data_IF_800885587703
#
_entry.id   IF_800885587703
#
_cell.length_a   1.000
_cell.length_b   1.000
_cell.length_c   1.000
_cell.angle_alpha   90.00
_cell.angle_beta   90.00
_cell.angle_gamma   90.00
#
_symmetry.space_group_name_H-M   'P 1'
#
loop_
_entity.id
_entity.type
_entity.pdbx_description
1 polymer ?
#
# COMPACT_ATOMS: atom_id res chain seq x y z
N UNK A 1 19.73 1.44 1.83
CA UNK A 1 20.15 0.86 0.54
C UNK A 1 18.40 -0.12 0.51
N UNK A 2 17.35 -0.06 -0.45
CA UNK A 2 16.34 -0.25 -0.18
C UNK A 2 16.54 -1.76 -1.47
N UNK A 3 16.64 -3.01 -0.67
CA UNK A 3 16.72 -4.22 -0.93
C UNK A 3 16.01 -4.78 -2.04
N UNK A 4 14.52 -4.17 -1.79
CA UNK A 4 13.33 -4.34 -2.37
C UNK A 4 13.50 -3.56 -3.77
N UNK A 5 13.74 -2.80 -4.03
CA UNK A 5 14.10 -1.71 -5.24
C UNK A 5 15.03 -2.26 -6.32
N UNK A 6 16.04 -3.10 -5.31
CA UNK A 6 17.52 -3.20 -6.74
C UNK A 6 17.12 -4.96 -6.63
N UNK A 7 16.28 -5.55 -5.84
CA UNK A 7 15.93 -7.08 -6.16
C UNK A 7 14.80 -6.91 -7.77
N UNK A 8 13.82 -6.04 -7.40
CA UNK A 8 12.73 -5.69 -8.28
C UNK A 8 13.80 -5.63 -10.06
N UNK A 9 14.39 -4.91 -9.59
CA UNK A 9 14.99 -4.37 -11.22
C UNK A 9 15.71 -5.55 -11.17
N UNK A 10 16.70 -6.62 -10.80
CA UNK A 10 17.20 -7.44 -11.30
C UNK A 10 16.62 -8.43 -11.76
N UNK A 11 15.33 -9.21 -11.12
CA UNK A 11 13.82 -9.54 -11.89
C UNK A 11 13.44 -9.29 -13.36
N UNK A 12 13.32 -8.09 -13.33
CA UNK A 12 13.16 -6.88 -14.56
C UNK A 12 14.19 -7.37 -15.62
N UNK A 13 15.35 -7.44 -14.95
CA UNK A 13 16.79 -7.57 -16.06
C UNK A 13 16.72 -9.26 -16.62
N UNK A 14 16.09 -9.78 -15.56
CA UNK A 14 16.62 -11.63 -16.26
C UNK A 14 15.52 -11.89 -16.56
N UNK A 15 14.10 -11.54 -16.74
CA UNK A 15 13.56 -11.53 -17.55
C UNK A 15 13.04 -11.13 -19.09
N UNK A 16 13.84 -9.92 -19.21
CA UNK A 16 14.18 -8.93 -20.23
C UNK A 16 15.15 -9.80 -20.99
N UNK A 17 16.10 -10.28 -20.72
CA UNK A 17 17.24 -10.62 -21.61
C UNK A 17 17.21 -11.73 -22.05
N UNK A 18 16.47 -12.53 -21.92
CA UNK A 18 16.89 -14.05 -22.41
C UNK A 18 15.53 -13.53 -23.81
N UNK A 19 14.35 -12.74 -23.59
CA UNK A 19 13.31 -12.41 -24.33
C UNK A 19 13.95 -11.50 -25.60
N UNK A 20 14.85 -10.33 -25.18
CA UNK A 20 15.53 -9.96 -26.25
C UNK A 20 16.29 -10.28 -27.22
N UNK A 21 17.06 -11.35 -26.71
CA UNK A 21 18.23 -12.25 -27.27
C UNK A 21 17.32 -13.32 -28.15
N UNK A 22 16.44 -13.77 -27.70
CA UNK A 22 15.45 -14.68 -28.55
C UNK A 22 14.20 -13.58 -29.72
N UNK A 23 13.90 -12.73 -29.81
CA UNK A 23 13.96 -11.62 -30.47
C UNK A 23 14.71 -11.28 -31.56
N UNK A 24 15.98 -11.14 -30.98
CA UNK A 24 17.01 -10.66 -31.45
C UNK A 24 17.70 -11.72 -32.67
N UNK A 25 17.61 -13.09 -32.53
CA UNK A 25 17.78 -14.10 -33.40
C UNK A 25 16.28 -14.24 -34.47
N UNK A 26 15.54 -14.03 -34.36
CA UNK A 26 14.24 -14.10 -35.34
C UNK A 26 14.27 -12.75 -36.41
N UNK A 27 14.04 -12.28 -35.92
CA UNK A 27 14.43 -10.48 -36.78
C UNK A 27 14.89 -9.69 -37.52
N UNK A 28 16.36 -10.02 -37.47
CA UNK A 28 17.70 -9.73 -38.02
C UNK A 28 17.70 -8.32 -36.96
N UNK A 29 19.45 -8.17 -37.16
CA UNK A 29 20.51 -7.00 -36.03
C UNK A 29 19.22 -5.81 -35.82
N UNK A 30 18.89 -4.88 -36.80
CA UNK A 30 18.50 -3.39 -37.23
C UNK A 30 17.24 -3.59 -35.96
N UNK A 31 16.20 -4.37 -36.43
CA UNK A 31 14.88 -4.05 -36.13
C UNK A 31 14.87 -4.34 -34.62
N UNK A 32 15.78 -5.28 -34.20
CA UNK A 32 15.56 -6.01 -32.81
C UNK A 32 16.10 -4.83 -32.04
N UNK A 33 16.88 -4.25 -32.28
CA UNK A 33 17.84 -3.30 -31.47
C UNK A 33 16.97 -2.10 -31.39
N UNK A 34 16.08 -1.51 -32.02
CA UNK A 34 14.83 -1.01 -32.13
C UNK A 34 13.41 -1.57 -30.67
N UNK A 35 13.29 -2.54 -31.40
CA UNK A 35 12.31 -3.51 -30.56
C UNK A 35 13.14 -3.31 -29.08
N UNK A 36 14.04 -3.84 -29.09
CA UNK A 36 14.69 -4.09 -27.38
C UNK A 36 14.61 -2.47 -26.76
N UNK A 37 15.24 -1.37 -27.58
CA UNK A 37 15.26 -0.19 -26.99
C UNK A 37 14.07 0.51 -26.86
N UNK A 38 12.79 0.00 -27.81
CA UNK A 38 11.12 0.34 -27.36
C UNK A 38 10.98 -0.44 -25.85
N UNK A 39 11.40 -1.61 -25.64
CA UNK A 39 10.76 -2.23 -24.60
C UNK A 39 11.71 -1.32 -23.53
N UNK A 40 13.00 -1.76 -23.38
CA UNK A 40 13.54 -1.05 -22.44
C UNK A 40 12.76 0.12 -21.51
N UNK A 41 12.45 1.19 -22.69
CA UNK A 41 12.04 2.80 -22.47
C UNK A 41 10.72 2.43 -21.85
N UNK A 42 9.67 1.57 -22.47
CA UNK A 42 8.24 1.52 -22.04
C UNK A 42 8.45 0.73 -20.49
N UNK A 43 9.09 -0.72 -20.38
CA UNK A 43 9.45 -1.01 -18.84
C UNK A 43 10.02 0.09 -17.89
N UNK A 44 10.72 0.69 -18.64
CA UNK A 44 11.37 1.79 -17.69
C UNK A 44 9.97 2.96 -17.20
N UNK A 45 9.24 3.75 -18.32
CA UNK A 45 8.43 4.66 -17.80
C UNK A 45 7.19 4.20 -17.25
N UNK A 46 6.60 2.46 -17.63
CA UNK A 46 5.78 1.68 -16.74
C UNK A 46 6.50 1.86 -15.33
N UNK A 47 7.79 0.99 -14.97
CA UNK A 47 8.43 1.24 -13.37
C UNK A 47 8.27 2.67 -13.17
N UNK A 48 8.76 3.38 -13.65
CA UNK A 48 9.10 5.22 -12.62
C UNK A 48 7.20 5.75 -12.41
N UNK A 49 6.40 5.45 -13.31
CA UNK A 49 5.12 6.08 -12.92
C UNK A 49 4.23 4.66 -12.19
N UNK A 50 4.34 3.71 -12.11
CA UNK A 50 4.39 2.53 -11.10
C UNK A 50 4.88 3.11 -9.34
N UNK A 51 6.22 3.77 -9.43
CA UNK A 51 6.71 4.08 -8.48
C UNK A 51 6.32 5.46 -8.10
N UNK A 52 5.78 6.31 -9.25
CA UNK A 52 5.86 7.56 -8.95
C UNK A 52 4.09 7.50 -8.26
N UNK A 53 3.28 6.95 -8.36
CA UNK A 53 1.76 6.42 -8.19
C UNK A 53 1.96 5.98 -6.68
N UNK A 54 2.78 5.21 -6.63
CA UNK A 54 2.51 4.07 -5.33
C UNK A 54 3.20 5.26 -4.04
N UNK A 55 4.37 6.00 -4.46
CA UNK A 55 5.05 7.12 -3.68
C UNK A 55 3.86 8.18 -3.30
N UNK A 56 3.09 8.54 -4.54
CA UNK A 56 2.03 9.61 -4.34
C UNK A 56 0.96 8.80 -3.50
N UNK A 57 0.54 7.94 -3.74
CA UNK A 57 -0.41 7.76 -3.17
C UNK A 57 -0.05 7.40 -1.60
N UNK A 58 1.00 6.60 -1.02
CA UNK A 58 1.72 6.63 0.30
C UNK A 58 1.76 7.75 0.93
N UNK A 59 1.64 8.86 0.23
CA UNK A 59 2.21 10.34 0.94
C UNK A 59 0.75 10.89 1.20
N UNK A 60 -0.47 10.72 0.25
CA UNK A 60 -1.28 11.05 0.72
C UNK A 60 -2.10 10.59 1.92
N UNK A 61 -1.78 8.76 1.94
CA UNK A 61 -2.58 8.29 3.15
C UNK A 61 -2.08 8.98 4.27
N UNK A 62 -0.47 8.83 4.20
CA UNK A 62 0.24 9.29 5.56
C UNK A 62 -0.12 10.89 5.84
N UNK A 63 -0.27 11.82 4.92
CA UNK A 63 -0.94 13.32 5.21
C UNK A 63 -2.11 13.43 5.72
N UNK A 64 -3.27 12.42 5.54
CA UNK A 64 -4.78 11.94 5.75
C UNK A 64 -4.62 11.40 7.46
N UNK A 65 -3.31 10.65 7.87
CA UNK A 65 -3.49 9.81 9.14
C UNK A 65 -2.91 11.19 10.08
N UNK A 66 -1.80 12.44 9.50
CA UNK A 66 -1.92 13.68 10.49
C UNK A 66 -2.56 14.14 10.25
N UNK A 67 -3.21 14.37 9.50
CA UNK A 67 -4.57 15.45 9.74
C UNK A 67 -5.60 14.79 10.73
N UNK A 68 -6.08 13.53 10.52
CA UNK A 68 -6.65 12.12 11.39
C UNK A 68 -6.60 12.72 12.45
N UNK A 69 -5.32 12.89 13.02
CA UNK A 69 -4.46 12.93 14.73
C UNK A 69 -4.42 14.29 15.14
N UNK A 70 -4.55 15.24 13.98
CA UNK A 70 -4.66 16.44 14.42
C UNK A 70 -5.84 16.48 15.08
N UNK A 71 -6.55 15.92 14.12
CA UNK A 71 -8.09 16.76 14.65
C UNK A 71 -8.30 15.68 16.06
N UNK A 72 -8.58 14.51 16.06
CA UNK A 72 -8.61 14.05 17.69
C UNK A 72 -8.03 14.29 18.30
N UNK A 73 -6.54 14.64 18.40
CA UNK A 73 -6.28 15.47 19.07
C UNK A 73 -6.36 16.90 19.95
N UNK A 74 -7.26 17.92 18.55
CA UNK A 74 -8.31 18.71 19.45
C UNK A 74 -9.45 18.49 20.18
N UNK A 75 -9.97 17.45 19.65
CA UNK A 75 -10.94 17.00 20.17
C UNK A 75 -11.35 15.61 20.65
N UNK A 76 -10.38 14.49 21.60
CA UNK A 76 -10.66 13.21 21.86
C UNK A 76 -11.46 12.88 22.32
N UNK A 77 -12.73 13.65 23.05
CA UNK A 77 -13.84 13.20 23.65
C UNK A 77 -14.74 12.84 22.18
N UNK A 78 -14.76 13.54 21.30
CA UNK A 78 -15.84 13.24 20.50
C UNK A 78 -15.51 12.42 19.26
N UNK A 79 -16.42 11.45 19.00
CA UNK A 79 -16.54 10.91 17.86
C UNK A 79 -16.53 10.70 16.99
N UNK A 80 -16.86 12.45 16.28
CA UNK A 80 -16.98 12.67 14.85
C UNK A 80 -15.54 12.86 14.64
N UNK A 81 -14.39 13.38 15.47
CA UNK A 81 -13.14 13.81 15.82
C UNK A 81 -12.27 12.34 15.01
N UNK A 82 -12.35 11.43 15.45
CA UNK A 82 -12.27 10.28 14.96
C UNK A 82 -12.27 10.16 12.78
N UNK A 83 -13.18 10.82 12.24
CA UNK A 83 -13.42 10.68 11.35
C UNK A 83 -12.97 12.31 10.30
N UNK A 84 -12.33 11.75 9.50
CA UNK A 84 -11.41 12.82 8.16
C UNK A 84 -12.07 12.45 7.05
N UNK A 85 -12.68 13.22 6.83
CA UNK A 85 -12.99 12.81 5.21
C UNK A 85 -14.18 12.00 4.85
N UNK A 86 -15.21 11.36 5.53
CA UNK A 86 -15.99 9.92 5.92
C UNK A 86 -15.08 8.69 6.31
N UNK A 87 -13.44 8.50 6.42
CA UNK A 87 -13.19 7.82 6.66
C UNK A 87 -12.21 7.54 8.46
N UNK A 88 -12.68 6.82 9.03
CA UNK A 88 -12.14 6.49 10.04
C UNK A 88 -10.49 5.84 10.75
N UNK A 89 -9.99 6.83 11.49
CA UNK A 89 -8.38 6.94 11.91
C UNK A 89 -8.20 5.31 12.01
N UNK A 90 -9.07 4.45 12.64
CA UNK A 90 -8.46 3.05 12.71
C UNK A 90 -8.45 1.86 11.22
N UNK A 91 -9.11 2.88 10.21
CA UNK A 91 -9.24 2.24 9.04
C UNK A 91 -8.23 2.45 8.33
N UNK A 92 -7.63 3.82 8.03
CA UNK A 92 -6.51 4.39 7.48
C UNK A 92 -5.07 3.73 8.66
N UNK A 93 -5.38 3.43 9.82
CA UNK A 93 -4.30 2.80 10.60
C UNK A 93 -3.96 1.77 9.99
N UNK A 94 -5.10 0.88 9.44
CA UNK A 94 -5.43 -0.69 9.37
C UNK A 94 -4.30 -0.54 8.02
N UNK A 95 -4.50 0.24 6.49
CA UNK A 95 -4.08 0.45 5.58
C UNK A 95 -2.66 0.65 5.25
N UNK A 96 -2.17 0.87 6.45
CA UNK A 96 -0.82 1.38 6.49
C UNK A 96 -0.53 0.46 7.53
N UNK A 97 -0.99 -0.91 8.03
CA UNK A 97 -0.35 -2.08 8.68
C UNK A 97 -0.13 -2.15 10.16
N UNK A 98 -0.51 -0.84 10.42
CA UNK A 98 -0.38 -0.41 11.77
C UNK A 98 -1.57 -0.78 12.76
N UNK A 99 -1.78 -2.35 12.79
CA UNK A 99 -2.52 -2.67 13.91
C UNK A 99 -2.84 -2.69 14.89
N UNK A 100 -1.99 -2.86 15.97
CA UNK A 100 -1.63 -2.35 17.41
C UNK A 100 -2.62 -0.76 17.83
N UNK A 101 -2.07 -0.28 17.01
CA UNK A 101 -2.29 1.42 17.33
C UNK A 101 -4.31 1.66 16.68
N UNK A 102 -4.03 1.03 15.49
CA UNK A 102 -5.64 0.04 15.01
C UNK A 102 -6.73 0.37 15.98
N UNK A 103 -5.97 -0.86 17.00
CA UNK A 103 -7.29 -1.40 17.61
C UNK A 103 -7.64 -0.82 18.88
N UNK A 104 -6.13 0.30 19.52
CA UNK A 104 -6.05 1.08 20.21
C UNK A 104 -6.47 2.42 20.47
N UNK A 105 -6.94 2.84 18.91
CA UNK A 105 -7.68 3.53 18.27
C UNK A 105 -9.38 3.63 18.54
N UNK A 106 -9.51 2.11 17.78
CA UNK A 106 -10.87 1.58 17.84
C UNK A 106 -11.44 1.24 19.10
N UNK A 107 -11.02 0.64 20.40
CA UNK A 107 -10.90 0.40 21.17
C UNK A 107 -11.37 1.72 22.70
N UNK A 108 -10.49 2.73 22.11
CA UNK A 108 -10.74 4.32 22.91
C UNK A 108 -12.28 4.82 22.24
N UNK A 109 -12.94 4.78 20.96
CA UNK A 109 -13.24 5.23 20.18
C UNK A 109 -14.81 4.11 20.71
N UNK A 110 -15.09 2.97 20.78
CA UNK A 110 -16.03 2.45 21.79
C UNK A 110 -16.10 2.67 22.97
N UNK A 111 -14.85 3.11 23.60
CA UNK A 111 -15.63 4.08 24.84
C UNK A 111 -16.51 5.09 25.11
N UNK A 112 -16.34 5.79 23.97
CA UNK A 112 -16.75 7.08 23.75
C UNK A 112 -18.59 6.49 23.84
N UNK A 113 -19.13 7.23 24.71
CA UNK A 113 -20.67 6.83 24.59
C UNK A 113 -21.27 7.33 23.83
N UNK A 114 -21.23 7.98 22.46
CA UNK A 114 -21.55 8.53 21.03
C UNK A 114 -21.63 7.85 20.19
N UNK A 115 -20.36 6.72 20.24
CA UNK A 115 -20.34 5.72 18.99
C UNK A 115 -21.36 4.90 18.70
N UNK A 116 -22.16 4.74 17.43
CA UNK A 116 -23.05 4.03 16.40
C UNK A 116 -22.14 2.05 16.75
N UNK A 117 -23.29 1.46 17.67
CA UNK A 117 -22.53 0.09 17.99
C UNK A 117 -22.31 -0.82 16.42
N UNK A 118 -23.47 -0.27 15.31
CA UNK A 118 -22.98 -0.91 13.79
C UNK A 118 -21.38 0.03 13.16
N UNK A 119 -21.21 0.92 13.78
CA UNK A 119 -19.78 1.47 13.26
C UNK A 119 -18.79 0.76 14.58
N UNK A 120 -19.00 0.35 15.43
CA UNK A 120 -17.85 0.08 16.26
C UNK A 120 -17.53 -2.27 15.84
N UNK A 121 -18.93 -2.46 15.56
CA UNK A 121 -19.08 -3.53 14.64
C UNK A 121 -18.02 -3.79 13.63
N UNK A 122 -18.56 -2.76 12.96
CA UNK A 122 -17.72 -2.72 11.26
C UNK A 122 -16.49 -2.36 11.45
N UNK A 123 -16.05 -2.06 12.52
CA UNK A 123 -14.56 -1.20 12.93
C UNK A 123 -13.73 -2.52 13.35
N UNK A 124 -14.42 -3.67 13.99
CA UNK A 124 -13.82 -4.64 14.92
C UNK A 124 -13.50 -5.95 13.82
N UNK A 125 -14.71 -5.98 12.68
CA UNK A 125 -14.59 -7.22 12.07
C UNK A 125 -13.48 -6.45 11.08
N UNK A 126 -12.97 -5.92 10.39
CA UNK A 126 -11.98 -4.74 9.84
C UNK A 126 -10.65 -5.48 10.49
N UNK A 127 -10.32 -4.81 11.73
CA UNK A 127 -9.40 -5.26 12.45
C UNK A 127 -9.27 -6.86 12.48
N UNK A 128 -10.13 -7.43 12.77
CA UNK A 128 -10.26 -8.91 12.75
C UNK A 128 -10.03 -10.03 11.29
N UNK A 129 -10.11 -8.83 10.51
CA UNK A 129 -10.06 -9.22 8.59
C UNK A 129 -8.44 -8.72 8.24
N UNK A 130 -7.64 -7.85 9.27
CA UNK A 130 -6.77 -7.63 9.32
C UNK A 130 -5.58 -8.73 9.63
N UNK A 131 -6.15 -9.04 10.85
CA UNK A 131 -4.94 -10.20 11.76
C UNK A 131 -5.30 -11.68 10.93
N UNK A 132 -6.29 -11.62 10.24
CA UNK A 132 -6.52 -12.60 9.30
C UNK A 132 -5.75 -13.20 8.23
N UNK A 133 -5.31 -12.11 8.06
CA UNK A 133 -4.71 -12.07 6.47
C UNK A 133 -3.28 -11.86 7.27
N UNK A 134 -2.78 -11.36 7.69
CA UNK A 134 -1.14 -12.04 8.46
C UNK A 134 -0.72 -13.09 8.95
N UNK A 135 -1.98 -13.90 9.64
CA UNK A 135 -1.98 -15.22 10.05
C UNK A 135 -1.40 -15.69 8.97
N UNK A 136 -2.29 -15.81 7.68
CA UNK A 136 -1.91 -16.35 6.38
C UNK A 136 -0.83 -16.21 6.17
N UNK A 137 -0.37 -14.69 5.97
CA UNK A 137 0.82 -14.47 5.52
C UNK A 137 2.42 -14.85 6.05
N UNK A 138 2.48 -15.34 7.22
CA UNK A 138 3.14 -15.67 8.19
C UNK A 138 3.12 -17.29 8.04
N UNK A 139 2.16 -18.04 8.17
CA UNK A 139 1.74 -19.25 7.83
C UNK A 139 2.25 -19.97 6.67
N UNK A 140 2.60 -19.04 5.79
CA UNK A 140 3.25 -19.60 4.45
C UNK A 140 4.70 -19.52 4.33
N UNK A 141 5.47 -18.88 5.02
CA UNK A 141 6.58 -18.79 5.49
C UNK A 141 7.26 -19.50 6.62
N UNK A 142 6.72 -21.04 7.17
CA UNK A 142 6.94 -21.60 7.89
C UNK A 142 6.37 -22.69 7.22
#
# INVERSE_FOLDING_TARGET
MNYAATLAVLVVLSFSFPLTVRLGAQLGVPEVLGASMLGAVLTFALAAYGVRWQVTRHRVTVQRLAAARAQVAADPSSPRAYFVGGEHLGLILLRLDRRREAAEVIDRFARLGGARESEIVALREALSNAERRQRRAQGREA
#
